data_IF_542022247716
#
_entry.id   IF_542022247716
#
_cell.length_a   1.000
_cell.length_b   1.000
_cell.length_c   1.000
_cell.angle_alpha   90.00
_cell.angle_beta   90.00
_cell.angle_gamma   90.00
#
_symmetry.space_group_name_H-M   'P 1'
#
loop_
_entity.id
_entity.type
_entity.pdbx_description
1 polymer ?
#
# COMPACT_ATOMS: atom_id res chain seq x y z
N UNK A 1 4.76 20.76 14.77
CA UNK A 1 5.21 20.29 13.29
C UNK A 1 5.23 18.88 13.41
N UNK A 2 5.36 17.88 13.01
CA UNK A 2 4.99 16.46 12.88
C UNK A 2 6.37 16.04 12.36
N UNK A 3 7.50 15.07 12.67
CA UNK A 3 8.50 14.43 12.16
C UNK A 3 8.27 14.09 11.09
N UNK A 4 9.24 14.08 10.17
CA UNK A 4 9.21 13.58 8.83
C UNK A 4 8.82 11.49 8.55
N UNK A 5 8.20 11.41 7.98
CA UNK A 5 8.18 9.69 8.32
C UNK A 5 9.01 9.28 8.00
N UNK A 6 9.42 8.29 8.70
CA UNK A 6 10.21 7.23 8.19
C UNK A 6 10.07 6.00 7.29
N UNK A 7 10.65 5.01 6.91
CA UNK A 7 10.41 3.99 6.19
C UNK A 7 9.42 3.53 6.70
N UNK A 8 8.91 3.03 7.67
CA UNK A 8 8.25 2.42 8.26
C UNK A 8 7.06 2.94 8.74
N UNK A 9 6.80 4.16 9.00
CA UNK A 9 5.88 4.92 8.81
C UNK A 9 4.77 5.59 7.97
N UNK A 10 6.10 5.57 6.69
CA UNK A 10 5.43 5.52 5.57
C UNK A 10 4.13 4.31 4.99
N UNK A 11 5.62 3.51 5.15
CA UNK A 11 4.46 1.77 4.63
C UNK A 11 3.38 1.97 5.65
N UNK A 12 3.47 1.82 6.73
CA UNK A 12 1.94 2.02 7.38
C UNK A 12 1.11 3.29 6.71
N UNK A 13 1.71 3.71 7.15
CA UNK A 13 0.34 4.98 6.15
C UNK A 13 -0.27 4.65 4.70
N UNK A 14 0.64 4.05 3.94
CA UNK A 14 0.25 3.06 2.65
C UNK A 14 -0.87 1.97 3.21
N UNK A 15 -0.72 1.40 3.82
CA UNK A 15 -1.33 0.11 4.46
C UNK A 15 -2.86 0.99 5.22
N UNK A 16 -2.78 1.96 5.34
CA UNK A 16 -4.02 2.54 6.10
C UNK A 16 -4.70 3.14 4.93
N UNK A 17 -4.32 3.78 4.39
CA UNK A 17 -4.96 4.55 3.09
C UNK A 17 -5.74 2.87 1.97
N UNK A 18 -5.08 2.28 2.09
CA UNK A 18 -5.96 1.03 1.15
C UNK A 18 -6.69 0.37 2.02
N UNK A 19 -6.73 0.05 3.38
CA UNK A 19 -6.97 -0.17 4.40
C UNK A 19 -8.89 0.66 4.53
N UNK A 20 -8.67 1.93 4.41
CA UNK A 20 -9.94 2.92 3.79
C UNK A 20 -10.80 2.27 2.57
N UNK A 21 -10.27 2.52 1.59
CA UNK A 21 -10.57 2.19 0.03
C UNK A 21 -11.02 0.81 0.00
N UNK A 22 -10.72 -0.42 1.19
CA UNK A 22 -11.19 -1.58 0.89
C UNK A 22 -12.03 -1.48 1.67
N UNK A 23 -12.69 -0.97 2.49
CA UNK A 23 -13.72 -0.89 3.36
C UNK A 23 -14.88 0.03 2.74
N UNK A 24 -14.40 1.03 1.99
CA UNK A 24 -15.38 1.68 1.62
C UNK A 24 -15.82 1.17 0.02
N UNK A 25 -14.75 0.12 -0.39
CA UNK A 25 -15.65 -0.47 -1.49
C UNK A 25 -16.19 -2.06 -1.41
N UNK A 26 -16.49 -2.32 -0.03
CA UNK A 26 -16.84 -3.54 0.33
C UNK A 26 -16.44 -4.58 0.81
N UNK A 27 -14.92 -4.42 0.93
CA UNK A 27 -14.53 -5.69 1.26
C UNK A 27 -14.49 -5.85 2.62
N UNK A 28 -14.28 -7.29 3.03
CA UNK A 28 -13.85 -7.32 4.63
C UNK A 28 -12.77 -7.38 4.73
N UNK A 29 -12.27 -6.85 5.26
CA UNK A 29 -10.92 -6.89 5.88
C UNK A 29 -10.43 -8.21 6.93
N UNK A 30 -9.83 -9.56 6.34
CA UNK A 30 -9.19 -10.46 7.42
C UNK A 30 -8.17 -10.19 8.24
N UNK A 31 -7.28 -9.75 7.27
CA UNK A 31 -6.25 -9.65 8.11
C UNK A 31 -4.76 -8.59 7.85
N UNK A 32 -4.70 -7.51 8.44
CA UNK A 32 -3.57 -6.47 8.22
C UNK A 32 -2.15 -6.53 9.08
N UNK A 33 -0.95 -6.85 8.35
CA UNK A 33 0.26 -7.19 8.48
C UNK A 33 1.38 -5.70 8.31
N UNK A 34 1.78 -4.88 9.06
CA UNK A 34 2.44 -3.92 9.23
C UNK A 34 3.98 -3.99 8.80
N UNK A 35 4.59 -5.46 9.19
CA UNK A 35 5.79 -5.45 8.99
C UNK A 35 6.69 -5.14 7.68
N UNK A 36 7.40 -4.27 7.24
CA UNK A 36 7.66 -4.52 6.09
C UNK A 36 8.40 -5.59 5.28
N UNK A 37 8.42 -6.50 5.61
CA UNK A 37 9.59 -7.91 5.12
C UNK A 37 8.42 -8.57 4.95
N UNK A 38 7.03 -8.53 5.55
CA UNK A 38 6.03 -9.20 5.38
C UNK A 38 5.40 -9.36 4.73
N UNK A 39 4.41 -10.04 3.70
CA UNK A 39 3.87 -10.09 2.29
C UNK A 39 2.91 -11.33 2.36
N UNK A 40 1.51 -10.84 1.82
CA UNK A 40 1.33 -9.89 1.23
C UNK A 40 0.81 -9.01 2.83
N UNK A 41 0.45 -7.74 2.59
CA UNK A 41 0.01 -6.82 3.87
C UNK A 41 -1.24 -7.08 4.24
N UNK A 42 -2.18 -7.39 3.30
CA UNK A 42 -3.53 -7.21 3.57
C UNK A 42 -4.32 -8.49 2.90
N UNK A 43 -5.22 -9.09 3.75
CA UNK A 43 -5.71 -10.20 3.44
C UNK A 43 -7.29 -9.75 3.37
N UNK A 44 -8.05 -9.69 2.27
CA UNK A 44 -9.27 -9.12 2.56
C UNK A 44 -10.38 -10.07 1.32
N UNK A 45 -11.58 -10.21 1.53
CA UNK A 45 -12.83 -10.92 0.91
C UNK A 45 -13.42 -10.07 0.64
N UNK A 46 -13.87 -10.66 -1.06
CA UNK A 46 -15.36 -10.01 -1.26
C UNK A 46 -15.71 -11.20 -2.20
N UNK A 47 -17.34 -11.14 -2.13
CA UNK A 47 -18.08 -11.92 -3.03
C UNK A 47 -17.42 -13.24 -3.20
N UNK A 48 -17.28 -13.68 -1.85
CA UNK A 48 -16.74 -14.95 -1.76
C UNK A 48 -15.15 -14.83 -1.87
N UNK A 49 -14.65 -14.26 -2.86
CA UNK A 49 -12.77 -14.25 -3.34
C UNK A 49 -12.07 -14.05 -2.08
N UNK A 50 -11.13 -14.52 -2.11
CA UNK A 50 -10.38 -14.06 -1.13
C UNK A 50 -9.25 -13.55 -1.95
N UNK A 51 -8.54 -12.41 -1.24
CA UNK A 51 -7.55 -11.33 -1.95
C UNK A 51 -6.43 -11.49 -1.11
N UNK A 52 -5.12 -11.55 -1.69
CA UNK A 52 -3.74 -10.79 -1.07
C UNK A 52 -3.65 -9.81 -1.22
N UNK A 53 -3.58 -8.92 -1.27
CA UNK A 53 -3.16 -8.10 -1.73
C UNK A 53 -1.37 -6.89 -1.40
N UNK A 54 -0.95 -7.04 -1.87
CA UNK A 54 0.41 -6.40 -1.02
C UNK A 54 0.67 -4.77 -1.47
N UNK A 55 0.83 -3.99 -0.96
CA UNK A 55 0.76 -2.76 -1.01
C UNK A 55 2.56 -2.11 -0.57
N UNK A 56 2.60 -1.31 -1.31
CA UNK A 56 3.84 -0.47 -1.74
C UNK A 56 3.81 0.69 -1.09
N UNK A 57 4.39 1.70 -0.65
CA UNK A 57 4.30 3.40 -0.46
C UNK A 57 5.83 3.72 -0.60
N UNK A 58 5.08 4.82 -1.55
CA UNK A 58 6.67 5.69 -1.78
C UNK A 58 6.70 7.38 -1.57
N UNK A 59 7.78 8.17 -1.04
CA UNK A 59 7.36 9.60 -0.50
C UNK A 59 7.40 10.19 -1.91
N UNK A 60 6.88 11.15 -2.73
CA UNK A 60 6.97 11.90 -3.74
C UNK A 60 8.32 11.87 -4.06
N UNK A 61 8.47 12.52 -5.29
CA UNK A 61 8.34 12.07 -6.43
C UNK A 61 7.88 10.40 -7.28
N UNK A 62 8.07 9.53 -5.89
CA UNK A 62 8.28 7.89 -6.23
C UNK A 62 6.78 7.58 -6.19
N UNK A 63 6.41 6.73 -6.31
CA UNK A 63 5.33 5.36 -6.39
C UNK A 63 5.77 3.99 -6.06
N UNK A 64 5.10 3.22 -4.78
CA UNK A 64 5.12 1.77 -4.82
C UNK A 64 5.23 1.05 -5.72
N UNK A 65 5.99 0.20 -6.04
CA UNK A 65 6.77 -0.57 -6.65
C UNK A 65 6.78 -2.36 -6.12
N UNK A 66 6.03 -2.76 -7.49
CA UNK A 66 5.99 -4.24 -7.00
C UNK A 66 7.40 -4.85 -7.46
N UNK A 67 7.96 -5.47 -6.33
CA UNK A 67 9.57 -6.46 -7.29
C UNK A 67 8.75 -7.84 -8.21
N UNK A 68 9.53 -8.26 -8.83
CA UNK A 68 9.08 -9.97 -9.10
C UNK A 68 9.83 -10.84 -8.77
N UNK A 69 10.44 -10.36 -7.56
CA UNK A 69 10.87 -11.75 -6.82
C UNK A 69 9.59 -11.48 -5.39
N UNK A 70 9.11 -10.50 -5.40
CA UNK A 70 7.81 -10.19 -4.37
C UNK A 70 6.53 -11.00 -4.62
N UNK A 71 6.38 -10.66 -5.99
CA UNK A 71 5.53 -10.74 -7.19
C UNK A 71 5.65 -11.87 -7.19
N UNK A 72 6.70 -13.47 -7.32
CA UNK A 72 6.49 -14.79 -7.08
C UNK A 72 6.06 -15.27 -6.06
N UNK A 73 6.87 -14.60 -5.49
CA UNK A 73 6.51 -15.43 -3.59
C UNK A 73 5.12 -15.25 -3.23
N UNK A 74 4.35 -14.02 -3.60
CA UNK A 74 3.02 -14.03 -2.59
C UNK A 74 2.02 -14.53 -3.85
N UNK A 75 2.30 -14.81 -5.17
CA UNK A 75 1.74 -15.80 -6.25
C UNK A 75 1.12 -16.92 -5.79
N UNK A 76 2.90 -17.17 -5.71
CA UNK A 76 2.67 -18.95 -5.60
C UNK A 76 2.13 -19.24 -4.18
N UNK A 77 1.96 -18.28 -3.05
CA UNK A 77 0.97 -18.56 -1.61
C UNK A 77 0.03 -18.15 -1.86
N UNK A 78 -0.94 -17.50 -2.70
CA UNK A 78 -1.77 -17.02 -3.34
C UNK A 78 -2.81 -18.59 -3.74
N UNK A 79 -1.67 -19.03 -4.63
CA UNK A 79 -2.26 -19.87 -5.60
C UNK A 79 -2.75 -21.21 -4.72
N UNK A 80 -1.84 -21.34 -3.53
CA UNK A 80 -1.99 -22.63 -2.60
C UNK A 80 -3.53 -22.50 -1.76
N UNK A 81 -3.95 -20.89 -1.72
CA UNK A 81 -4.82 -20.96 -0.95
C UNK A 81 -6.19 -20.18 -1.40
N UNK A 82 -5.76 -20.71 -2.66
CA UNK A 82 -6.66 -19.83 -3.58
C UNK A 82 -7.37 -18.68 -3.94
N UNK A 83 -6.27 -17.68 -3.95
CA UNK A 83 -6.67 -16.29 -3.70
C UNK A 83 -6.54 -15.55 -4.66
N UNK A 84 -6.55 -14.56 -4.94
CA UNK A 84 -6.67 -13.61 -6.22
C UNK A 84 -5.38 -12.41 -5.67
N UNK A 85 -4.29 -12.56 -6.57
CA UNK A 85 -3.45 -11.04 -5.94
C UNK A 85 -3.65 -9.82 -6.68
N UNK A 86 -3.25 -8.84 -5.48
CA UNK A 86 -3.87 -7.48 -6.21
C UNK A 86 -2.78 -6.79 -5.84
N UNK A 87 -1.85 -5.79 -6.50
CA UNK A 87 -0.79 -4.46 -6.06
C UNK A 87 -1.76 -3.38 -5.67
N UNK A 88 -1.70 -2.61 -4.63
CA UNK A 88 -1.83 -1.42 -4.26
C UNK A 88 -0.51 -0.46 -4.07
N UNK A 89 -0.07 0.58 -5.25
CA UNK A 89 0.73 1.40 -5.39
C UNK A 89 0.15 3.01 -4.47
N UNK A 90 0.76 3.69 -3.86
CA UNK A 90 0.58 4.23 -3.15
C UNK A 90 2.20 5.36 -2.98
N UNK A 91 1.58 6.81 -3.33
CA UNK A 91 2.43 7.87 -3.71
C UNK A 91 2.10 9.03 -2.69
N UNK A 92 2.63 9.31 -1.83
CA UNK A 92 2.71 10.31 -0.84
C UNK A 92 3.55 11.58 -0.94
N UNK A 93 2.73 12.66 -1.18
CA UNK A 93 3.24 13.89 -0.72
C UNK A 93 2.97 15.10 0.10
N UNK A 94 3.95 15.81 0.51
CA UNK A 94 3.62 16.97 1.52
C UNK A 94 2.65 18.12 1.04
N UNK A 95 1.49 17.89 0.89
CA UNK A 95 0.99 19.21 0.66
C UNK A 95 1.05 20.32 0.91
N UNK A 96 1.87 20.66 2.22
CA UNK A 96 2.59 22.16 2.30
C UNK A 96 3.73 22.44 2.08
N UNK A 97 4.26 21.23 1.48
CA UNK A 97 5.83 21.62 0.55
C UNK A 97 5.77 22.76 -0.49
N UNK A 98 6.64 23.33 -0.58
CA UNK A 98 7.06 24.61 -1.38
C UNK A 98 7.59 24.26 -2.65
N UNK A 99 8.44 23.01 -1.95
CA UNK A 99 9.68 22.83 -3.16
C UNK A 99 9.12 21.19 -3.41
N UNK A 100 9.85 20.18 -4.08
CA UNK A 100 9.92 19.30 -4.49
C UNK A 100 10.66 18.57 -3.27
N UNK A 101 11.62 19.24 -2.74
CA UNK A 101 12.30 18.46 -1.65
C UNK A 101 11.27 18.62 -1.14
N UNK A 102 10.61 19.50 -0.41
CA UNK A 102 9.81 19.62 0.74
C UNK A 102 8.54 18.38 0.19
N UNK A 103 8.19 18.40 -0.83
CA UNK A 103 7.11 17.94 -0.97
C UNK A 103 7.40 16.30 -1.37
N UNK A 104 8.71 15.61 -0.85
CA UNK A 104 9.15 14.44 -0.97
C UNK A 104 9.33 14.34 0.88
N UNK A 105 8.93 14.93 1.69
CA UNK A 105 9.17 15.10 3.23
C UNK A 105 7.44 14.94 3.65
N UNK A 106 7.15 13.55 3.78
CA UNK A 106 5.00 13.78 4.05
C UNK A 106 5.69 14.03 5.73
N UNK A 107 4.94 14.56 6.81
CA UNK A 107 5.34 14.93 8.09
C UNK A 107 4.23 14.45 9.16
N UNK A 108 4.42 14.03 10.10
CA UNK A 108 3.20 13.62 11.12
C UNK A 108 2.55 14.22 11.12
N UNK A 109 0.66 14.15 11.23
CA UNK A 109 0.01 15.39 11.51
C UNK A 109 0.03 16.54 10.53
N UNK A 110 0.83 16.40 9.12
CA UNK A 110 0.17 17.33 8.34
C UNK A 110 -0.76 17.02 7.40
N UNK A 111 -0.32 17.54 6.31
CA UNK A 111 -1.63 17.39 5.08
C UNK A 111 -0.72 16.58 3.82
N UNK A 112 -1.51 16.29 3.11
CA UNK A 112 -0.79 15.51 2.08
C UNK A 112 -1.92 15.45 1.04
N UNK A 113 -0.92 14.60 -0.27
CA UNK A 113 -1.66 14.20 -1.68
C UNK A 113 -1.30 13.13 -1.65
N UNK A 114 -2.65 12.10 -1.71
CA UNK A 114 -1.91 10.60 -1.86
C UNK A 114 -2.48 10.47 -3.09
N UNK A 115 -1.86 9.26 -4.04
CA UNK A 115 -1.97 8.71 -5.53
C UNK A 115 -1.86 7.66 -5.20
N UNK A 116 -3.12 7.14 -5.55
CA UNK A 116 -3.41 5.93 -5.35
C UNK A 116 -4.74 5.65 -5.96
N UNK A 117 -4.37 4.83 -7.17
CA UNK A 117 -5.61 4.49 -8.33
C UNK A 117 -6.02 3.15 -7.87
N UNK A 118 -6.21 2.56 -6.94
CA UNK A 118 -6.72 1.47 -6.79
C UNK A 118 -6.57 0.35 -6.68
N UNK A 119 -6.78 -0.60 -6.61
CA UNK A 119 -5.63 -2.01 -6.82
C UNK A 119 -5.59 -2.62 -8.04
N UNK A 120 -4.39 -3.22 -8.71
CA UNK A 120 -3.90 -3.26 -9.80
C UNK A 120 -3.86 -4.70 -9.80
N UNK A 121 -4.39 -5.73 -10.99
CA UNK A 121 -3.69 -7.00 -10.79
C UNK A 121 -1.91 -7.12 -10.95
N UNK A 122 -1.68 -8.56 -10.23
CA UNK A 122 -0.34 -8.68 -10.48
C UNK A 122 0.11 -9.10 -11.85
N UNK A 123 1.47 -8.47 -12.50
CA UNK A 123 2.21 -8.58 -13.81
C UNK A 123 2.17 -10.09 -14.02
N UNK A 124 1.63 -10.52 -15.32
CA UNK A 124 1.79 -11.76 -16.15
C UNK A 124 3.10 -12.01 -16.86
#
# INVERSE_FOLDING_TARGET
MGKVFDTEALHFFGIRVVYKHLIDEGYEVLNVRREPGINPQILAKKNEVLYFIVVRTAAFPQMGILTPDVASQVSLHALRHKAVCRFASVGVANALGKTDEEMGQPREDGEYYINFKGLLPFPQ
#
